data_IF_332026873911
#
_entry.id   IF_332026873911
#
_cell.length_a   1.000
_cell.length_b   1.000
_cell.length_c   1.000
_cell.angle_alpha   90.00
_cell.angle_beta   90.00
_cell.angle_gamma   90.00
#
_symmetry.space_group_name_H-M   'P 1'
#
loop_
_entity.id
_entity.type
_entity.pdbx_description
1 polymer ?
#
# COMPACT_ATOMS: atom_id res chain seq x y z
N UNK A 1 50.21 6.79 5.37
CA UNK A 1 50.85 5.53 5.33
C UNK A 1 49.98 4.50 6.26
N UNK A 2 49.82 3.22 6.12
CA UNK A 2 50.09 2.32 6.48
C UNK A 2 48.59 2.25 6.81
N UNK A 3 47.69 0.49 6.85
CA UNK A 3 48.45 -0.44 6.18
C UNK A 3 46.83 -0.84 5.85
N UNK A 4 46.42 -1.39 4.34
CA UNK A 4 45.19 -2.18 3.83
C UNK A 4 45.73 -4.03 4.62
N UNK A 5 45.25 -4.93 5.16
CA UNK A 5 45.28 -6.07 5.35
C UNK A 5 44.27 -6.75 4.53
N UNK A 6 44.27 -7.28 3.33
CA UNK A 6 43.20 -8.59 3.02
C UNK A 6 43.82 -10.03 3.39
N UNK A 7 42.64 -10.70 3.55
CA UNK A 7 42.94 -12.13 3.54
C UNK A 7 41.38 -13.31 3.11
N UNK A 8 41.70 -13.26 2.06
CA UNK A 8 41.08 -13.98 0.77
C UNK A 8 41.54 -15.36 1.16
N UNK A 9 40.08 -16.46 1.82
CA UNK A 9 40.85 -17.60 2.03
C UNK A 9 39.89 -18.70 0.78
N UNK A 10 40.59 -19.06 -0.04
CA UNK A 10 40.65 -19.68 -0.82
C UNK A 10 41.06 -21.17 -0.99
N UNK A 11 40.03 -22.42 -0.55
CA UNK A 11 40.47 -23.47 -0.31
C UNK A 11 39.87 -24.64 -1.78
N UNK A 12 40.61 -24.88 -2.19
CA UNK A 12 40.40 -25.86 -3.53
C UNK A 12 40.63 -27.35 -2.71
N UNK A 13 39.75 -28.07 -3.95
CA UNK A 13 40.39 -29.61 -3.81
C UNK A 13 39.15 -30.46 -2.59
N UNK A 14 38.85 -31.25 -3.51
CA UNK A 14 39.04 -32.63 -4.19
C UNK A 14 37.68 -33.04 -4.93
N UNK A 15 38.02 -33.43 -6.29
CA UNK A 15 37.26 -34.80 -6.63
C UNK A 15 37.78 -35.97 -6.22
N UNK A 16 36.57 -37.16 -6.14
CA UNK A 16 36.42 -38.28 -6.86
C UNK A 16 35.05 -39.08 -6.90
N UNK A 17 35.02 -39.50 -8.46
CA UNK A 17 33.87 -40.41 -8.55
C UNK A 17 33.82 -41.77 -8.37
N UNK A 18 32.58 -42.42 -7.95
CA UNK A 18 32.04 -44.19 -8.39
C UNK A 18 30.92 -44.17 -8.63
N UNK A 19 30.54 -44.71 -9.40
CA UNK A 19 29.29 -45.63 -9.98
C UNK A 19 29.63 -46.84 -8.71
N UNK A 20 28.21 -48.08 -9.13
CA UNK A 20 27.51 -48.18 -10.20
C UNK A 20 26.00 -48.43 -9.98
N UNK A 21 25.19 -48.19 -11.08
CA UNK A 21 23.79 -48.99 -11.82
C UNK A 21 23.44 -50.50 -10.59
N UNK A 22 21.98 -49.85 -10.55
CA UNK A 22 21.18 -51.45 -10.42
C UNK A 22 19.64 -50.97 -10.87
N UNK A 23 19.32 -51.73 -12.25
CA UNK A 23 18.23 -52.68 -12.30
C UNK A 23 16.98 -51.36 -12.40
N UNK A 24 16.41 -51.46 -13.77
CA UNK A 24 14.80 -51.29 -14.42
C UNK A 24 13.86 -52.68 -13.37
N UNK A 25 12.92 -52.87 -13.16
CA UNK A 25 12.22 -53.03 -13.00
C UNK A 25 10.70 -52.62 -13.75
N UNK A 26 9.96 -53.12 -14.99
CA UNK A 26 9.15 -52.82 -15.20
C UNK A 26 7.93 -53.76 -14.62
N UNK A 27 7.06 -53.42 -14.12
CA UNK A 27 5.84 -53.97 -14.23
C UNK A 27 4.51 -53.26 -15.03
N UNK A 28 3.83 -53.93 -15.76
CA UNK A 28 2.62 -54.03 -16.79
C UNK A 28 1.31 -54.34 -15.89
N UNK A 29 0.28 -53.92 -16.66
CA UNK A 29 -0.94 -53.08 -15.82
C UNK A 29 -2.32 -54.36 -15.60
N UNK A 30 -2.48 -53.92 -14.44
CA UNK A 30 -3.84 -54.66 -13.66
C UNK A 30 -4.79 -53.93 -14.41
N UNK A 31 -5.70 -54.44 -15.28
CA UNK A 31 -6.66 -53.72 -15.59
C UNK A 31 -8.21 -54.05 -15.09
N UNK A 32 -9.01 -52.69 -15.29
CA UNK A 32 -10.80 -53.85 -14.69
C UNK A 32 -10.84 -53.29 -13.35
N UNK A 33 -11.26 -51.44 -13.20
CA UNK A 33 -12.93 -51.88 -12.19
C UNK A 33 -13.33 -50.91 -13.03
N UNK A 34 -14.76 -50.79 -12.65
CA UNK A 34 -16.04 -50.53 -13.28
C UNK A 34 -16.65 -48.70 -13.05
N UNK A 35 -17.26 -48.90 -14.50
CA UNK A 35 -17.80 -47.37 -14.77
C UNK A 35 -19.30 -46.70 -13.25
N UNK A 36 -18.86 -45.88 -12.99
CA UNK A 36 -19.56 -44.84 -11.93
C UNK A 36 -19.88 -43.66 -12.48
N UNK A 37 -20.38 -43.41 -13.80
CA UNK A 37 -20.69 -42.24 -14.36
C UNK A 37 -21.61 -41.58 -13.50
N UNK A 38 -21.16 -41.21 -12.33
CA UNK A 38 -22.08 -40.02 -11.46
C UNK A 38 -22.28 -39.03 -12.35
N UNK A 39 -24.09 -39.26 -12.17
CA UNK A 39 -24.44 -37.82 -12.63
C UNK A 39 -23.64 -36.56 -12.48
N UNK A 40 -23.68 -35.29 -13.51
CA UNK A 40 -22.92 -33.90 -13.38
C UNK A 40 -24.06 -33.26 -12.60
N UNK A 41 -23.82 -32.79 -11.27
CA UNK A 41 -24.11 -31.92 -10.55
C UNK A 41 -24.26 -30.81 -11.36
N UNK A 42 -25.45 -29.72 -11.70
CA UNK A 42 -25.34 -28.46 -12.47
C UNK A 42 -25.04 -27.77 -10.95
N UNK A 43 -23.29 -27.01 -10.70
CA UNK A 43 -23.11 -26.57 -9.92
C UNK A 43 -24.09 -25.40 -10.26
N UNK A 44 -25.35 -25.40 -9.19
CA UNK A 44 -25.64 -23.75 -9.31
C UNK A 44 -24.35 -22.23 -9.12
N UNK A 45 -24.51 -22.05 -9.70
CA UNK A 45 -23.13 -20.73 -10.06
C UNK A 45 -24.19 -19.32 -8.86
N UNK A 46 -23.90 -19.77 -7.75
CA UNK A 46 -24.32 -18.40 -7.45
C UNK A 46 -23.10 -17.17 -7.78
N UNK A 47 -24.63 -16.52 -8.34
CA UNK A 47 -23.48 -15.07 -8.51
C UNK A 47 -24.04 -14.56 -7.48
N UNK A 48 -22.70 -14.53 -6.74
CA UNK A 48 -22.54 -13.42 -5.63
C UNK A 48 -22.34 -11.57 -6.25
N UNK A 49 -23.52 -11.06 -6.15
CA UNK A 49 -23.60 -9.78 -6.39
C UNK A 49 -22.32 -9.01 -5.85
N UNK A 50 -21.63 -7.86 -6.67
CA UNK A 50 -21.04 -7.20 -6.43
C UNK A 50 -21.28 -6.09 -5.73
N UNK A 51 -21.63 -5.80 -4.19
CA UNK A 51 -21.84 -4.38 -4.05
C UNK A 51 -21.93 -3.25 -4.56
N UNK A 52 -22.88 -2.59 -4.47
CA UNK A 52 -22.56 -1.00 -4.57
C UNK A 52 -22.07 -0.31 -4.53
N UNK A 53 -21.30 0.82 -5.24
CA UNK A 53 -20.23 1.69 -4.93
C UNK A 53 -21.50 3.02 -4.55
N UNK A 54 -21.51 3.47 -2.56
CA UNK A 54 -21.84 3.98 -2.11
C UNK A 54 -21.51 5.78 -1.99
N UNK A 55 -20.38 5.67 -2.30
CA UNK A 55 -18.79 6.42 -1.84
C UNK A 55 -19.07 7.92 -2.90
N UNK A 56 -19.11 8.59 -2.38
CA UNK A 56 -19.14 10.27 -2.99
C UNK A 56 -17.59 10.50 -3.94
N UNK A 57 -17.51 10.45 -5.57
CA UNK A 57 -15.85 10.61 -5.82
C UNK A 57 -16.36 12.30 -6.34
N UNK A 58 -15.49 13.16 -5.27
CA UNK A 58 -15.59 14.77 -5.89
C UNK A 58 -14.19 15.13 -6.25
N UNK A 59 -13.11 14.54 -5.86
CA UNK A 59 -11.82 15.34 -6.31
C UNK A 59 -10.89 14.55 -6.55
N UNK A 60 -10.07 14.67 -7.86
CA UNK A 60 -8.62 14.04 -8.14
C UNK A 60 -7.56 14.64 -7.48
N UNK A 61 -7.17 13.98 -7.04
CA UNK A 61 -6.10 14.44 -5.72
C UNK A 61 -4.44 14.71 -6.19
N UNK A 62 -4.47 14.82 -7.34
CA UNK A 62 -3.00 14.78 -8.22
C UNK A 62 -2.78 15.91 -7.80
N UNK A 63 -2.64 16.93 -7.24
CA UNK A 63 -1.65 17.70 -7.23
C UNK A 63 -0.68 18.04 -5.59
N UNK A 64 0.12 16.81 -5.39
CA UNK A 64 0.92 16.38 -4.19
C UNK A 64 2.20 17.37 -3.58
N UNK A 65 2.28 18.37 -5.08
CA UNK A 65 3.88 18.72 -5.09
C UNK A 65 3.98 19.90 -3.68
N UNK A 66 3.10 20.86 -3.83
CA UNK A 66 3.53 22.06 -3.55
C UNK A 66 2.57 22.08 -2.01
N UNK A 67 3.11 22.82 -1.16
CA UNK A 67 2.83 23.12 -0.01
C UNK A 67 2.22 25.17 0.33
N UNK A 68 1.45 25.55 0.34
CA UNK A 68 1.54 26.84 0.31
C UNK A 68 1.89 27.36 1.60
N UNK A 69 2.07 26.88 2.33
CA UNK A 69 3.38 27.32 3.76
C UNK A 69 4.20 25.99 4.56
N UNK A 70 5.29 26.35 4.70
CA UNK A 70 6.03 25.46 5.19
C UNK A 70 6.46 25.85 6.54
N UNK A 71 6.52 24.15 7.64
CA UNK A 71 7.02 24.78 9.08
C UNK A 71 8.68 23.62 9.16
N UNK A 72 9.42 23.82 9.45
CA UNK A 72 10.49 22.89 9.80
C UNK A 72 10.97 22.78 11.57
N UNK A 73 10.40 21.82 12.21
CA UNK A 73 11.26 21.63 13.43
C UNK A 73 12.53 21.48 13.35
N UNK A 74 13.58 22.47 13.62
CA UNK A 74 14.73 22.50 14.02
C UNK A 74 15.16 22.37 15.60
N UNK A 75 16.09 21.69 15.84
CA UNK A 75 16.23 20.92 17.56
C UNK A 75 16.41 22.02 18.17
N UNK A 76 16.36 23.37 17.97
CA UNK A 76 17.12 24.06 18.73
C UNK A 76 16.47 25.68 18.86
N UNK A 77 14.94 25.77 18.25
CA UNK A 77 14.00 26.78 18.26
C UNK A 77 12.79 26.89 18.28
N UNK A 78 12.49 26.02 18.96
CA UNK A 78 10.75 26.35 19.49
C UNK A 78 10.23 27.22 20.57
N UNK A 79 10.90 27.32 20.87
CA UNK A 79 10.73 28.58 21.91
C UNK A 79 10.37 29.88 21.09
N UNK A 80 10.53 30.04 19.77
CA UNK A 80 9.93 30.97 19.30
C UNK A 80 9.14 30.96 18.19
N UNK A 81 8.09 30.00 18.19
CA UNK A 81 6.62 30.00 17.70
C UNK A 81 6.01 31.61 17.48
N UNK A 82 7.04 32.61 18.17
CA UNK A 82 6.73 34.21 17.94
C UNK A 82 6.64 34.49 16.48
N UNK A 83 7.15 33.62 15.65
CA UNK A 83 6.92 33.79 13.83
C UNK A 83 5.63 34.00 13.62
N UNK A 84 4.96 33.97 14.31
CA UNK A 84 3.07 34.14 14.16
C UNK A 84 2.57 35.65 14.86
N UNK A 85 3.50 36.96 14.23
CA UNK A 85 3.50 38.01 14.09
C UNK A 85 2.93 38.35 12.80
N UNK A 86 2.86 36.99 11.54
CA UNK A 86 1.97 36.64 10.28
C UNK A 86 0.43 37.28 10.77
N UNK A 87 0.21 38.14 10.06
CA UNK A 87 -1.79 38.02 9.81
C UNK A 87 -1.98 36.61 9.89
N UNK A 88 -2.10 35.94 10.40
CA UNK A 88 -3.06 34.06 10.80
C UNK A 88 -4.04 34.77 9.95
N UNK A 89 -5.00 35.52 9.89
CA UNK A 89 -6.21 35.63 9.58
C UNK A 89 -5.97 35.95 7.55
N UNK A 90 -5.14 36.51 7.73
CA UNK A 90 -4.55 36.50 5.73
C UNK A 90 -4.24 35.55 5.30
N UNK A 91 -3.44 34.72 6.33
CA UNK A 91 -2.77 33.10 5.75
C UNK A 91 -4.56 32.11 5.74
N UNK A 92 -4.60 31.82 6.63
CA UNK A 92 -6.11 31.13 6.89
C UNK A 92 -7.00 31.84 5.86
N UNK A 93 -7.45 32.76 4.85
CA UNK A 93 -8.08 32.67 3.83
C UNK A 93 -7.65 32.05 2.35
N UNK A 94 -6.22 31.71 2.48
CA UNK A 94 -5.71 31.48 0.93
C UNK A 94 -4.89 29.87 1.49
N UNK A 95 -4.35 29.80 2.84
CA UNK A 95 -3.72 28.57 2.40
C UNK A 95 -4.60 26.91 2.81
N UNK A 96 -4.05 26.15 2.14
CA UNK A 96 -4.65 24.69 1.91
C UNK A 96 -4.13 23.79 2.39
N UNK A 97 -2.81 24.15 2.10
CA UNK A 97 -1.59 22.93 2.26
C UNK A 97 -0.37 23.24 2.80
N UNK A 98 0.04 22.02 3.66
CA UNK A 98 1.03 22.57 4.79
C UNK A 98 1.71 21.78 4.56
N UNK A 99 3.10 21.92 4.60
CA UNK A 99 4.73 21.33 4.70
C UNK A 99 4.89 21.04 6.39
N UNK A 100 5.23 20.18 6.75
CA UNK A 100 5.05 20.13 7.84
C UNK A 100 7.13 18.67 8.00
N UNK A 101 8.07 19.50 8.43
CA UNK A 101 9.68 18.64 8.50
C UNK A 101 9.89 18.47 9.85
N UNK A 102 10.07 17.50 10.04
CA UNK A 102 10.81 17.12 11.48
C UNK A 102 10.04 16.89 12.82
N UNK A 103 8.41 16.73 12.63
CA UNK A 103 7.26 17.16 13.90
C UNK A 103 7.34 15.55 13.95
N UNK A 104 7.57 15.25 15.39
CA UNK A 104 6.53 14.09 15.99
C UNK A 104 5.22 14.52 16.53
N UNK A 105 4.81 15.63 17.06
CA UNK A 105 3.64 16.02 17.60
C UNK A 105 3.54 17.63 16.89
N UNK A 106 2.51 17.67 16.11
CA UNK A 106 2.09 18.99 15.70
C UNK A 106 1.55 19.94 16.80
N UNK A 107 1.93 21.45 16.82
CA UNK A 107 1.71 22.25 17.44
C UNK A 107 0.28 22.48 17.32
N UNK A 108 -0.61 22.84 18.63
CA UNK A 108 -1.60 23.15 18.82
C UNK A 108 -2.23 24.61 18.08
N UNK A 109 -0.98 25.31 18.25
CA UNK A 109 -1.34 26.91 17.64
C UNK A 109 -1.64 27.02 16.03
N UNK A 110 -0.98 25.80 15.46
CA UNK A 110 -1.55 25.80 14.05
C UNK A 110 -2.47 25.40 13.56
N UNK A 111 -3.45 25.08 14.84
CA UNK A 111 -4.79 25.01 14.92
C UNK A 111 -5.94 26.16 14.27
N UNK A 112 -4.88 27.30 14.18
CA UNK A 112 -5.67 28.16 13.42
C UNK A 112 -5.66 28.51 11.86
N UNK A 113 -5.17 27.51 10.95
CA UNK A 113 -4.86 27.27 10.00
C UNK A 113 -6.34 26.22 9.91
N UNK A 114 -7.73 26.60 9.94
CA UNK A 114 -8.73 26.05 10.15
C UNK A 114 -8.59 25.45 8.50
N UNK A 115 -8.45 26.40 7.52
CA UNK A 115 -8.94 25.70 6.09
C UNK A 115 -7.35 24.53 5.23
N UNK A 116 -6.72 23.99 6.03
CA UNK A 116 -5.68 23.18 5.86
C UNK A 116 -6.53 22.11 5.31
N UNK A 117 -6.35 21.59 3.82
CA UNK A 117 -7.10 20.17 3.67
C UNK A 117 -5.86 19.41 2.99
N UNK A 118 -4.92 19.67 2.76
CA UNK A 118 -3.57 19.42 2.30
C UNK A 118 -2.03 19.11 3.33
N UNK A 119 -1.75 17.67 4.24
CA UNK A 119 -0.50 17.92 4.56
C UNK A 119 0.85 17.05 4.26
N UNK A 120 1.80 18.02 3.92
CA UNK A 120 3.09 17.03 3.45
C UNK A 120 3.53 16.63 4.73
N UNK A 121 3.78 15.30 5.14
CA UNK A 121 4.75 15.34 6.37
C UNK A 121 6.24 14.61 6.04
N UNK A 122 7.10 15.13 6.81
CA UNK A 122 8.19 14.57 6.62
C UNK A 122 9.24 14.12 7.99
N UNK A 123 8.95 12.88 8.87
CA UNK A 123 9.29 13.16 10.11
C UNK A 123 9.77 11.84 10.29
N UNK A 124 10.93 11.61 11.43
CA UNK A 124 11.63 10.17 11.54
C UNK A 124 10.90 9.18 12.41
N UNK A 125 10.07 9.29 13.80
CA UNK A 125 9.78 8.43 14.05
C UNK A 125 8.02 8.53 14.67
N UNK A 126 7.58 8.66 13.24
CA UNK A 126 6.10 9.26 13.52
C UNK A 126 5.56 10.21 13.74
N UNK A 127 4.14 10.28 13.79
CA UNK A 127 3.26 11.77 13.87
C UNK A 127 2.25 11.81 14.84
N UNK A 128 1.92 12.52 15.43
CA UNK A 128 0.73 12.94 16.69
C UNK A 128 0.42 14.44 16.36
N UNK A 129 -1.50 14.74 16.55
CA UNK A 129 -1.68 16.05 17.03
C UNK A 129 -2.04 16.55 15.35
N UNK A 130 -2.28 15.69 14.52
CA UNK A 130 -2.78 16.63 13.11
C UNK A 130 -4.35 16.66 12.90
N UNK A 131 -5.00 16.20 13.97
CA UNK A 131 -6.26 16.54 14.43
C UNK A 131 -6.50 17.92 14.76
N UNK A 132 -5.45 18.86 15.09
CA UNK A 132 -5.63 20.42 14.52
C UNK A 132 -6.19 20.71 13.15
N UNK A 133 -5.85 20.52 12.53
CA UNK A 133 -6.77 20.50 11.26
C UNK A 133 -8.05 19.82 11.12
N UNK A 134 -9.02 20.75 11.12
CA UNK A 134 -10.09 19.92 10.83
C UNK A 134 -10.69 19.63 9.81
N UNK A 135 -9.86 20.26 8.13
CA UNK A 135 -10.28 20.14 7.40
C UNK A 135 -9.76 19.00 6.45
N UNK A 136 -8.35 18.40 7.24
CA UNK A 136 -7.59 17.69 6.37
C UNK A 136 -8.33 16.65 5.47
N UNK A 137 -7.90 16.74 4.54
CA UNK A 137 -8.64 15.19 3.21
C UNK A 137 -7.50 14.73 2.65
N UNK A 138 -6.01 15.69 2.63
CA UNK A 138 -5.14 14.05 1.93
C UNK A 138 -3.95 14.36 2.90
N UNK A 139 -3.18 13.67 3.29
CA UNK A 139 -2.05 13.41 3.99
C UNK A 139 -1.00 12.16 2.68
N UNK A 140 0.45 13.66 2.93
CA UNK A 140 1.53 12.58 1.76
C UNK A 140 2.52 12.66 3.26
N UNK A 141 3.32 11.29 3.28
CA UNK A 141 4.22 10.84 3.84
C UNK A 141 5.72 11.04 2.93
N UNK A 142 6.30 12.08 3.15
CA UNK A 142 7.80 11.52 2.20
C UNK A 142 9.28 11.21 3.39
N UNK A 143 9.88 10.61 2.95
CA UNK A 143 11.45 9.93 3.52
C UNK A 143 10.88 9.85 4.93
N UNK A 144 10.19 9.41 5.33
CA UNK A 144 9.47 8.84 6.69
C UNK A 144 9.83 7.54 7.16
N UNK A 145 11.30 7.55 7.59
CA UNK A 145 11.95 6.04 8.00
C UNK A 145 10.69 4.89 8.76
N UNK A 146 9.99 5.24 9.75
CA UNK A 146 9.11 4.29 10.14
C UNK A 146 7.87 5.54 10.69
N UNK A 147 6.52 5.12 10.24
CA UNK A 147 4.96 6.15 10.88
C UNK A 147 4.33 4.91 11.63
N UNK A 148 3.94 5.31 12.36
CA UNK A 148 3.34 4.97 13.47
C UNK A 148 2.08 5.61 13.34
N UNK A 149 0.85 5.39 13.74
CA UNK A 149 -0.89 6.02 13.96
C UNK A 149 -1.12 5.42 15.31
N UNK A 150 -1.48 6.63 15.79
CA UNK A 150 -2.41 6.70 16.87
C UNK A 150 -4.00 6.65 16.35
N UNK A 151 -4.35 5.22 16.89
CA UNK A 151 -6.07 5.02 16.02
C UNK A 151 -6.98 5.42 16.35
N UNK A 152 -6.64 6.36 17.97
CA UNK A 152 -7.74 7.49 18.55
C UNK A 152 -7.61 8.63 18.01
N UNK A 153 -6.82 8.96 16.75
CA UNK A 153 -6.90 10.41 15.63
C UNK A 153 -7.67 10.02 14.84
N UNK A 154 -8.78 11.31 15.20
CA UNK A 154 -10.01 11.26 14.13
C UNK A 154 -9.43 11.95 12.37
N UNK A 155 -8.37 12.50 12.41
CA UNK A 155 -8.13 12.82 10.88
C UNK A 155 -7.77 11.32 9.87
N UNK A 156 -7.78 9.82 10.88
CA UNK A 156 -7.70 8.93 9.97
C UNK A 156 -8.91 8.28 9.61
N UNK A 157 -9.88 9.09 10.06
CA UNK A 157 -11.73 8.91 9.52
C UNK A 157 -11.68 9.78 8.46
N UNK A 158 -11.05 10.96 8.46
CA UNK A 158 -11.46 11.92 7.33
C UNK A 158 -11.05 12.06 6.23
N UNK A 159 -9.79 11.70 6.15
CA UNK A 159 -8.77 11.62 5.37
C UNK A 159 -9.53 10.78 4.01
N UNK A 160 -9.09 11.42 2.79
CA UNK A 160 -9.64 10.75 1.59
C UNK A 160 -8.42 10.49 0.25
N UNK A 161 -7.13 10.84 0.93
CA UNK A 161 -6.37 10.19 0.56
C UNK A 161 -4.92 10.48 0.86
N UNK A 162 -4.29 8.91 1.10
CA UNK A 162 -3.15 8.69 1.45
C UNK A 162 -2.14 8.68 0.96
N UNK A 163 -0.70 9.20 0.68
CA UNK A 163 0.47 8.88 -0.19
C UNK A 163 1.55 8.48 0.72
N UNK A 164 1.92 7.55 0.63
CA UNK A 164 3.33 6.98 1.20
C UNK A 164 4.26 7.14 0.15
N UNK A 165 5.44 8.05 0.53
CA UNK A 165 6.54 7.89 -0.27
C UNK A 165 8.26 7.55 0.62
N UNK A 166 8.67 6.53 0.11
CA UNK A 166 10.48 6.27 1.13
C UNK A 166 9.85 6.25 2.21
N UNK A 167 8.55 5.56 2.87
CA UNK A 167 8.13 5.56 4.37
C UNK A 167 7.67 4.02 5.15
N UNK A 168 7.58 3.78 5.79
CA UNK A 168 7.32 1.95 6.07
C UNK A 168 6.26 2.49 7.13
N UNK A 169 5.17 1.85 7.04
CA UNK A 169 3.95 2.21 8.07
C UNK A 169 4.40 1.23 8.84
N UNK A 170 4.41 1.28 9.93
CA UNK A 170 4.29 -0.02 11.57
C UNK A 170 2.91 0.19 12.82
N UNK A 171 3.11 -0.74 12.94
CA UNK A 171 1.56 -1.14 13.64
C UNK A 171 0.58 -0.68 12.97
N UNK A 172 0.23 -1.30 11.84
CA UNK A 172 -1.45 -0.76 11.54
C UNK A 172 -1.96 -1.99 11.76
N UNK A 173 -2.95 -1.98 12.79
CA UNK A 173 -3.71 -3.37 13.32
C UNK A 173 -4.62 -3.48 12.34
N UNK A 174 -5.50 -2.18 11.58
CA UNK A 174 -6.83 -1.98 10.70
C UNK A 174 -6.48 -1.03 10.15
N UNK A 175 -7.16 -1.36 8.65
CA UNK A 175 -6.99 -0.29 7.47
C UNK A 175 -7.87 0.51 7.74
N UNK A 176 -9.37 -0.73 8.27
CA UNK A 176 -10.91 0.58 8.15
C UNK A 176 -11.07 1.33 9.13
N UNK A 177 -9.95 1.63 9.69
CA UNK A 177 -9.71 2.95 10.07
C UNK A 177 -9.55 4.42 9.79
N UNK A 178 -9.41 4.18 7.83
CA UNK A 178 -9.39 5.04 6.65
C UNK A 178 -10.82 4.98 6.02
N UNK A 179 -12.00 4.94 6.83
CA UNK A 179 -13.13 4.90 6.82
C UNK A 179 -13.57 5.43 5.14
N UNK A 180 -13.06 7.19 4.96
CA UNK A 180 -13.52 7.86 3.99
C UNK A 180 -12.25 7.70 2.88
N UNK A 181 -10.96 6.20 2.58
CA UNK A 181 -10.13 6.56 1.62
C UNK A 181 -10.85 6.25 0.41
N UNK A 182 -10.41 6.92 -0.39
CA UNK A 182 -10.57 7.04 -1.83
C UNK A 182 -9.44 6.73 -2.61
N UNK A 183 -8.27 7.27 -2.36
CA UNK A 183 -7.12 6.89 -2.71
C UNK A 183 -5.74 6.76 -2.00
N UNK A 184 -5.64 5.43 -2.53
CA UNK A 184 -3.86 4.73 -1.88
C UNK A 184 -2.77 5.22 -2.59
N UNK A 185 -1.76 5.36 -2.31
CA UNK A 185 -0.35 5.60 -3.27
C UNK A 185 0.65 5.07 -2.43
N UNK A 186 1.48 4.38 -2.73
CA UNK A 186 2.75 3.80 -2.27
C UNK A 186 3.66 3.36 -3.21
N UNK A 187 4.74 4.23 -3.19
CA UNK A 187 6.13 4.61 -3.49
C UNK A 187 7.41 4.26 -3.10
N UNK A 188 8.15 2.85 -2.88
CA UNK A 188 9.05 2.77 -2.28
C UNK A 188 8.70 2.87 -0.89
N UNK A 189 7.64 2.22 -0.58
CA UNK A 189 6.51 2.01 0.78
C UNK A 189 6.19 1.24 1.07
N UNK A 190 5.71 0.59 2.36
CA UNK A 190 4.75 -0.22 2.13
C UNK A 190 4.12 -0.41 3.40
N UNK A 191 4.18 -1.26 4.20
CA UNK A 191 3.30 -1.46 5.80
C UNK A 191 4.45 -2.73 5.96
N UNK A 192 4.77 -2.69 7.25
CA UNK A 192 5.58 -3.87 7.59
C UNK A 192 4.39 -5.09 8.27
N UNK A 193 3.22 -4.89 8.17
CA UNK A 193 2.54 -6.01 8.31
C UNK A 193 1.09 -5.76 7.30
N UNK A 194 0.67 -5.90 6.35
CA UNK A 194 -0.56 -5.30 5.87
C UNK A 194 -1.64 -5.90 6.70
N UNK A 195 -2.87 -4.95 7.25
CA UNK A 195 -3.62 -5.27 7.89
C UNK A 195 -4.82 -6.31 7.48
N UNK A 196 -5.13 -6.88 8.16
CA UNK A 196 -5.76 -8.62 8.19
C UNK A 196 -7.38 -7.63 7.15
N UNK A 197 -7.41 -6.63 7.39
CA UNK A 197 -9.06 -6.10 6.38
C UNK A 197 -8.57 -5.30 5.31
N UNK A 198 -7.39 -5.53 4.57
CA UNK A 198 -7.06 -4.92 3.29
C UNK A 198 -8.67 -4.28 2.60
N UNK A 199 -9.14 -5.44 2.19
CA UNK A 199 -10.12 -5.43 1.46
C UNK A 199 -11.49 -5.23 1.80
N UNK A 200 -11.67 -4.35 2.75
CA UNK A 200 -12.77 -3.75 3.67
C UNK A 200 -12.72 -2.22 3.33
N UNK A 201 -11.47 -1.71 2.56
CA UNK A 201 -11.63 -0.23 2.06
C UNK A 201 -12.72 -0.45 1.00
N UNK A 202 -14.22 0.13 1.59
CA UNK A 202 -15.11 0.31 0.80
C UNK A 202 -15.28 1.39 -0.39
N UNK A 203 -14.68 2.45 -0.20
CA UNK A 203 -14.42 3.84 -1.05
C UNK A 203 -13.53 3.96 -1.64
N UNK A 204 -12.63 2.86 -1.31
CA UNK A 204 -11.21 2.98 -2.45
C UNK A 204 -11.66 2.71 -3.71
N UNK A 205 -11.09 3.92 -4.69
CA UNK A 205 -11.32 4.11 -5.78
C UNK A 205 -10.22 3.95 -6.66
N UNK A 206 -8.93 4.61 -5.87
CA UNK A 206 -7.68 4.27 -6.91
C UNK A 206 -6.88 3.49 -5.68
N UNK A 207 -6.13 2.32 -6.20
CA UNK A 207 -4.91 2.14 -5.53
C UNK A 207 -3.50 1.80 -6.73
N UNK A 208 -2.45 2.48 -5.87
CA UNK A 208 -1.47 2.33 -6.36
C UNK A 208 -0.71 2.12 -5.79
N UNK A 209 0.30 0.95 -6.37
CA UNK A 209 1.52 0.46 -5.27
C UNK A 209 2.96 -0.20 -6.63
N UNK A 210 3.65 0.82 -6.29
CA UNK A 210 5.05 0.46 -7.22
C UNK A 210 6.12 0.69 -5.90
N UNK A 211 7.05 -0.31 -6.10
CA UNK A 211 8.13 -1.13 -5.22
C UNK A 211 8.06 -0.88 -3.96
N UNK A 212 6.89 -1.79 -3.81
CA UNK A 212 6.87 -2.17 -1.81
C UNK A 212 7.48 -2.81 -1.47
N UNK A 213 7.87 -1.84 -0.07
CA UNK A 213 8.93 -2.38 0.77
C UNK A 213 7.76 -2.89 2.19
N UNK A 214 8.44 -4.46 2.69
CA UNK A 214 7.85 -4.55 3.59
C UNK A 214 7.57 -6.39 3.48
N UNK A 215 6.46 -6.86 4.28
CA UNK A 215 6.28 -8.30 4.31
C UNK A 215 6.21 -8.61 2.87
N UNK A 216 6.02 -9.46 2.18
CA UNK A 216 5.38 -10.72 1.07
C UNK A 216 3.58 -10.32 1.34
N UNK A 217 3.20 -9.71 0.51
CA UNK A 217 1.95 -9.74 0.52
C UNK A 217 1.56 -10.90 -0.57
N UNK A 218 0.31 -11.87 -0.08
CA UNK A 218 -0.44 -12.32 -0.90
C UNK A 218 -1.64 -11.88 -1.48
N UNK A 219 -1.55 -11.59 -3.10
CA UNK A 219 -2.61 -10.69 -3.15
C UNK A 219 -3.75 -11.40 -3.60
N UNK A 220 -3.98 -13.04 -4.02
CA UNK A 220 -5.17 -14.05 -4.02
C UNK A 220 -5.46 -13.84 -2.87
N UNK A 221 -5.21 -13.28 -1.23
CA UNK A 221 -5.82 -13.07 0.18
C UNK A 221 -6.88 -11.82 -0.72
N UNK A 222 -6.23 -10.99 -1.22
CA UNK A 222 -6.83 -9.66 -1.59
C UNK A 222 -8.64 -10.04 -2.41
N UNK A 223 -9.69 -9.72 -2.17
CA UNK A 223 -11.01 -10.00 -2.95
C UNK A 223 -11.48 -9.10 -3.18
N UNK A 224 -11.46 -8.29 -4.45
CA UNK A 224 -11.85 -7.32 -5.05
C UNK A 224 -13.40 -6.79 -4.89
N UNK A 225 -13.99 -8.34 -5.17
CA UNK A 225 -15.62 -8.13 -5.02
C UNK A 225 -16.08 -7.17 -3.72
N UNK A 226 -15.64 -7.22 -2.71
CA UNK A 226 -15.56 -6.15 -0.80
C UNK A 226 -15.09 -5.10 -1.13
N UNK A 227 -14.03 -4.49 -2.82
CA UNK A 227 -14.05 -3.32 -2.77
C UNK A 227 -14.36 -2.31 -3.74
N UNK A 228 -15.97 -2.33 -3.53
CA UNK A 228 -17.23 -2.43 -5.05
C UNK A 228 -16.70 -0.75 -5.56
N UNK A 229 -16.05 0.24 -4.71
CA UNK A 229 -15.99 1.64 -5.39
C UNK A 229 -14.25 1.50 -6.33
N UNK A 230 -13.40 0.40 -6.08
CA UNK A 230 -12.26 0.80 -6.79
C UNK A 230 -12.64 0.45 -8.17
N UNK A 231 -11.84 1.63 -8.81
CA UNK A 231 -11.36 1.83 -10.12
C UNK A 231 -10.79 1.64 -11.09
N UNK A 232 -9.82 1.85 -10.56
CA UNK A 232 -7.83 1.71 -10.91
C UNK A 232 -7.30 1.24 -9.88
N UNK A 233 -6.08 -0.28 -10.07
CA UNK A 233 -5.64 -0.85 -9.47
C UNK A 233 -4.18 -0.90 -10.04
N UNK A 234 -3.25 -0.70 -9.71
CA UNK A 234 -1.74 -0.68 -10.37
C UNK A 234 -0.61 -1.14 -9.40
N UNK A 235 0.09 -2.23 -9.68
CA UNK A 235 0.42 -3.00 -8.89
C UNK A 235 1.78 -3.32 -9.72
N UNK A 236 2.80 -2.77 -9.17
CA UNK A 236 4.17 -2.88 -9.80
C UNK A 236 5.25 -3.13 -9.13
N UNK A 237 5.36 -4.58 -8.50
CA UNK A 237 6.25 -5.16 -8.03
C UNK A 237 7.83 -4.95 -8.13
N UNK A 238 8.72 -4.21 -7.65
CA UNK A 238 10.02 -4.24 -8.29
C UNK A 238 11.12 -4.96 -7.10
N UNK A 239 10.91 -5.71 -6.23
CA UNK A 239 11.13 -5.85 -4.78
C UNK A 239 11.01 -7.32 -4.38
N UNK A 240 10.15 -7.95 -5.20
CA UNK A 240 9.56 -9.45 -5.21
C UNK A 240 9.19 -9.68 -3.90
N UNK A 241 8.23 -8.60 -3.57
CA UNK A 241 6.99 -8.47 -2.13
C UNK A 241 6.02 -8.70 -2.65
N UNK A 242 5.27 -8.82 -4.09
CA UNK A 242 3.77 -8.96 -4.55
C UNK A 242 3.85 -10.55 -5.19
N UNK A 243 2.68 -10.70 -4.55
CA UNK A 243 2.52 -12.40 -5.12
C UNK A 243 1.79 -12.80 -5.71
N UNK A 244 1.08 -13.51 -6.59
CA UNK A 244 0.16 -13.68 -7.53
C UNK A 244 -0.64 -12.74 -7.81
N UNK A 245 -1.96 -12.89 -8.12
CA UNK A 245 -3.03 -11.56 -8.29
C UNK A 245 -3.83 -11.64 -7.57
N UNK A 246 -4.79 -10.04 -7.54
CA UNK A 246 -6.34 -10.17 -6.54
C UNK A 246 -7.32 -11.37 -7.05
N UNK A 247 -7.87 -11.86 -6.15
CA UNK A 247 -9.29 -12.78 -6.07
C UNK A 247 -10.18 -11.85 -7.19
N UNK A 248 -11.28 -12.81 -7.99
CA UNK A 248 -12.14 -11.85 -8.36
C UNK A 248 -12.51 -10.50 -9.59
N UNK A 249 -11.05 -10.29 -9.91
CA UNK A 249 -10.47 -9.59 -10.77
C UNK A 249 -11.46 -9.11 -12.09
N UNK A 250 -12.13 -10.32 -12.82
CA UNK A 250 -13.12 -10.47 -13.74
C UNK A 250 -14.76 -9.95 -13.18
N UNK A 251 -14.82 -9.65 -12.12
CA UNK A 251 -16.29 -9.60 -11.00
C UNK A 251 -16.09 -8.23 -10.95
N UNK A 252 -14.73 -7.45 -10.53
CA UNK A 252 -14.61 -5.99 -10.04
C UNK A 252 -15.29 -5.26 -10.92
N UNK A 253 -15.69 -4.09 -10.18
CA UNK A 253 -15.24 -2.99 -10.89
C UNK A 253 -14.86 -2.26 -11.60
N UNK A 254 -13.32 -2.83 -11.58
CA UNK A 254 -12.21 -1.96 -12.31
C UNK A 254 -12.64 -1.90 -13.49
N UNK A 255 -11.79 -0.35 -13.99
CA UNK A 255 -11.64 0.20 -15.15
C UNK A 255 -10.33 -0.22 -16.13
N UNK A 256 -9.51 0.40 -14.82
CA UNK A 256 -7.60 0.10 -15.21
C UNK A 256 -7.56 -0.56 -14.45
N UNK A 257 -6.37 -1.61 -14.90
CA UNK A 257 -6.03 -2.55 -13.82
C UNK A 257 -4.45 -3.15 -14.78
N UNK A 258 -3.54 -2.69 -14.14
CA UNK A 258 -2.10 -2.85 -14.49
C UNK A 258 -1.35 -3.67 -12.81
N UNK A 259 -1.07 -5.04 -13.53
CA UNK A 259 -0.77 -6.03 -12.55
C UNK A 259 1.30 -6.74 -12.99
N UNK A 260 1.71 -6.42 -12.12
CA UNK A 260 3.24 -6.71 -12.76
C UNK A 260 3.80 -7.59 -11.49
N UNK A 261 4.10 -8.40 -11.38
CA UNK A 261 5.26 -9.01 -10.55
C UNK A 261 5.81 -10.20 -10.55
N UNK A 262 6.94 -10.71 -10.28
CA UNK A 262 7.72 -11.69 -10.74
C UNK A 262 7.27 -13.10 -10.44
N UNK A 263 6.40 -13.34 -9.51
CA UNK A 263 6.01 -14.26 -9.33
C UNK A 263 4.29 -14.34 -9.89
N UNK A 264 4.16 -13.97 -11.12
CA UNK A 264 2.91 -14.35 -11.76
C UNK A 264 3.31 -15.71 -13.05
N UNK A 265 2.34 -16.41 -12.26
CA UNK A 265 2.08 -17.53 -13.27
C UNK A 265 1.71 -17.29 -14.58
N UNK A 266 1.64 -18.27 -15.60
CA UNK A 266 1.13 -17.62 -17.18
C UNK A 266 -0.13 -17.33 -16.66
N UNK A 267 -0.97 -17.97 -16.21
CA UNK A 267 -2.33 -18.08 -15.84
C UNK A 267 -2.19 -16.53 -15.33
N UNK A 268 -1.77 -15.78 -14.40
CA UNK A 268 -2.12 -14.50 -13.62
C UNK A 268 -2.02 -13.51 -14.86
N UNK A 269 -0.98 -14.14 -15.56
CA UNK A 269 -0.68 -12.90 -16.92
C UNK A 269 -1.66 -12.95 -17.98
N UNK A 270 -2.26 -14.16 -18.34
CA UNK A 270 -3.94 -14.52 -19.28
C UNK A 270 -5.15 -13.52 -18.58
N UNK A 271 -4.98 -14.15 -17.26
CA UNK A 271 -6.49 -13.48 -16.05
C UNK A 271 -6.00 -11.74 -16.85
N UNK A 272 -5.07 -11.08 -16.21
CA UNK A 272 -4.96 -9.72 -16.60
C UNK A 272 -5.07 -9.05 -18.34
N UNK A 273 -4.68 -9.78 -18.75
CA UNK A 273 -4.69 -9.19 -20.36
C UNK A 273 -6.04 -9.74 -21.03
N UNK A 274 -6.65 -10.73 -20.84
CA UNK A 274 -7.56 -11.56 -20.68
C UNK A 274 -9.38 -9.83 -20.01
N UNK A 275 -8.65 -9.21 -18.98
CA UNK A 275 -9.07 -8.04 -18.67
C UNK A 275 -9.18 -6.85 -19.07
N UNK A 276 -7.93 -6.58 -19.58
CA UNK A 276 -7.85 -5.52 -20.17
C UNK A 276 -8.21 -5.54 -21.55
N UNK A 277 -8.78 -6.57 -22.29
CA UNK A 277 -8.94 -7.04 -23.69
C UNK A 277 -10.86 -7.17 -23.93
N UNK A 278 -11.27 -6.15 -22.74
CA UNK A 278 -12.84 -5.54 -22.69
C UNK A 278 -13.31 -4.18 -22.94
#
# INVERSE_FOLDING_TARGET
MKKLIFLLGLLLFSCNPSGPDHEVNEQKPTQTEHSNYKSKRTEEFEVEEVEVCNCTLKEDFDDFHKADISFIKRKWEFDKLKFLKLDIDSLNKVTRSIRLIGFDTIPKELGSLENINTALVSTMDGITGLDVFPKLKVVRFWGSSKVSFDENETWLRRIEALRLEKTQITNLSSISLFENLKQLEVFHSGFEDLAPDFDELKCLNKLYVRAYIGDVIQLDKIDLRKMPCLKELYLLDVYRTLKGVPKNIKKSNLIDVYVKNESMTDLDKQLIEDFQSR
#
